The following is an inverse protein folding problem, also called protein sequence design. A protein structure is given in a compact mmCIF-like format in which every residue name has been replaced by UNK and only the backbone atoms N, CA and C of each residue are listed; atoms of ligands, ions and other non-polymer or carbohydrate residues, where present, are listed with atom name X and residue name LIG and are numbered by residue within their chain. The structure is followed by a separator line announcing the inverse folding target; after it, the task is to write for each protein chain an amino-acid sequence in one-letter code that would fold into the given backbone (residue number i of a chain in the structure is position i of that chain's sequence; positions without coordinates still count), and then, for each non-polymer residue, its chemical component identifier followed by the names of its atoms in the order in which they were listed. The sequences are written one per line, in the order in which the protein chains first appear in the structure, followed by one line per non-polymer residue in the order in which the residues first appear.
data_IF_505808430958
#
_entry.id   IF_505808430958
#
_cell.length_a   1.000
_cell.length_b   1.000
_cell.length_c   1.000
_cell.angle_alpha   90.00
_cell.angle_beta   90.00
_cell.angle_gamma   90.00
#
_symmetry.space_group_name_H-M   'P 1'
#
loop_
_entity.id
_entity.type
_entity.pdbx_description
1 polymer ?
#
# COMPACT_ATOMS: atom_id res chain seq x y z
N UNK A 1 5.28 22.46 19.45
CA UNK A 1 6.76 22.51 18.36
C UNK A 1 7.01 20.64 18.43
N UNK A 2 6.34 20.08 17.43
CA UNK A 2 6.13 18.55 17.27
C UNK A 2 7.65 18.58 16.63
N UNK A 3 9.21 17.69 17.17
CA UNK A 3 9.99 17.44 17.05
C UNK A 3 9.88 16.42 15.77
N UNK A 4 10.48 16.44 14.76
CA UNK A 4 10.25 15.44 13.92
C UNK A 4 11.16 14.43 13.86
N UNK A 5 10.92 13.17 13.85
CA UNK A 5 12.42 12.39 14.35
C UNK A 5 13.48 12.19 13.08
N UNK A 6 14.77 12.59 14.02
CA UNK A 6 15.76 12.42 13.17
C UNK A 6 16.25 10.92 11.99
N UNK A 7 16.46 10.92 11.69
CA UNK A 7 17.09 9.84 10.39
C UNK A 7 17.25 8.59 11.53
N UNK A 8 18.40 9.17 12.49
CA UNK A 8 18.54 8.07 13.23
C UNK A 8 18.38 7.39 14.13
N UNK A 9 16.80 7.76 14.88
CA UNK A 9 15.61 7.58 15.39
C UNK A 9 14.71 6.52 14.92
N UNK A 10 14.49 6.56 13.46
CA UNK A 10 14.21 6.33 12.03
C UNK A 10 14.44 4.56 11.75
N UNK A 11 15.68 4.54 11.99
CA UNK A 11 16.65 3.51 11.80
C UNK A 11 16.93 2.78 13.08
N UNK A 12 16.69 3.01 13.93
CA UNK A 12 16.79 2.25 15.49
C UNK A 12 15.59 2.10 15.77
N UNK A 13 14.55 2.70 15.77
CA UNK A 13 13.17 2.36 15.58
C UNK A 13 13.05 0.98 14.94
N UNK A 14 13.38 0.92 13.14
CA UNK A 14 13.12 -0.41 12.42
C UNK A 14 14.40 -1.54 13.07
N UNK A 15 14.94 -1.22 13.48
CA UNK A 15 16.26 -2.53 14.15
C UNK A 15 15.73 -2.74 15.28
N UNK A 16 14.92 -2.46 15.88
CA UNK A 16 13.75 -2.67 17.19
C UNK A 16 12.37 -3.31 17.00
N UNK A 17 11.83 -3.16 15.78
CA UNK A 17 10.77 -3.79 14.93
C UNK A 17 10.79 -4.71 14.25
N UNK A 18 12.32 -5.05 13.70
CA UNK A 18 13.11 -6.47 13.37
C UNK A 18 13.30 -7.26 14.28
N UNK A 19 13.76 -6.53 15.22
CA UNK A 19 14.15 -8.26 16.73
C UNK A 19 13.27 -8.05 17.24
N UNK A 20 12.21 -8.03 17.26
CA UNK A 20 11.27 -8.40 18.22
C UNK A 20 10.37 -9.31 18.04
N UNK A 21 10.26 -9.61 16.90
CA UNK A 21 9.49 -11.09 16.34
C UNK A 21 9.93 -11.92 15.50
N UNK A 22 10.80 -13.10 15.38
CA UNK A 22 10.66 -14.02 14.86
C UNK A 22 11.33 -15.45 14.78
N UNK A 23 10.51 -15.73 15.60
CA UNK A 23 9.71 -17.52 15.64
C UNK A 23 9.10 -17.68 15.22
N UNK A 24 8.47 -17.99 14.17
CA UNK A 24 8.08 -18.98 12.86
C UNK A 24 8.31 -18.22 11.74
N UNK A 25 7.89 -18.76 10.50
CA UNK A 25 8.17 -18.89 9.30
C UNK A 25 6.74 -17.78 9.00
N UNK A 26 6.92 -16.62 9.22
CA UNK A 26 6.09 -15.56 8.50
C UNK A 26 5.59 -15.37 7.19
N UNK A 27 4.47 -16.07 6.49
CA UNK A 27 3.94 -15.64 5.49
C UNK A 27 4.38 -14.73 4.60
N UNK A 28 4.35 -14.76 3.11
CA UNK A 28 4.85 -13.47 2.60
C UNK A 28 3.94 -12.07 2.77
N UNK A 29 2.44 -12.31 2.65
CA UNK A 29 1.74 -11.91 2.89
C UNK A 29 2.01 -11.70 4.17
N UNK A 30 1.73 -12.12 5.32
CA UNK A 30 2.23 -11.62 6.62
C UNK A 30 3.27 -10.57 6.88
N UNK A 31 4.08 -10.38 6.27
CA UNK A 31 5.44 -9.59 6.56
C UNK A 31 5.31 -8.51 5.40
N UNK A 32 4.30 -8.86 4.51
CA UNK A 32 4.00 -7.07 3.60
C UNK A 32 3.30 -6.41 4.47
N UNK A 33 1.71 -7.46 4.73
CA UNK A 33 0.82 -6.16 5.82
C UNK A 33 1.99 -5.90 6.92
N UNK A 34 2.63 -6.46 7.55
CA UNK A 34 2.98 -5.70 8.71
C UNK A 34 4.26 -4.71 8.38
N UNK A 35 4.98 -4.74 7.08
CA UNK A 35 5.68 -3.80 6.25
C UNK A 35 4.90 -2.58 5.95
N UNK A 36 3.66 -2.62 5.66
CA UNK A 36 2.60 -1.83 5.06
C UNK A 36 1.99 -0.35 6.55
N UNK A 37 1.63 -1.63 7.62
CA UNK A 37 1.24 -1.20 8.54
C UNK A 37 2.32 -0.32 9.43
N UNK A 38 3.54 -0.81 9.18
CA UNK A 38 4.95 0.25 9.81
C UNK A 38 4.70 1.38 9.01
N UNK A 39 4.81 1.82 8.08
CA UNK A 39 4.96 2.70 7.05
C UNK A 39 3.72 3.66 7.18
N UNK A 40 2.74 3.07 7.34
CA UNK A 40 1.45 3.72 7.19
C UNK A 40 1.15 4.52 8.56
N UNK A 41 1.59 3.94 9.48
CA UNK A 41 1.98 4.24 11.38
C UNK A 41 3.19 5.32 11.42
N UNK A 42 3.83 5.58 10.66
CA UNK A 42 5.24 6.68 10.52
C UNK A 42 4.90 7.34 9.83
N UNK A 43 4.19 7.53 8.48
CA UNK A 43 4.14 8.43 7.54
C UNK A 43 2.34 9.56 7.80
N UNK A 44 1.76 8.37 8.53
CA UNK A 44 0.23 9.14 8.90
C UNK A 44 -0.05 9.65 10.26
N UNK A 45 0.41 8.83 10.83
CA UNK A 45 0.11 9.24 12.66
C UNK A 45 -0.56 7.89 12.85
N UNK A 46 -1.64 6.72 12.28
CA UNK A 46 -2.52 6.51 12.44
C UNK A 46 -2.11 5.44 13.60
N UNK A 47 -3.33 4.90 14.63
CA UNK A 47 -3.27 3.73 15.46
C UNK A 47 -3.04 2.85 14.73
N UNK A 48 -2.06 1.51 15.96
CA UNK A 48 -1.66 0.31 14.88
C UNK A 48 -3.02 -0.25 14.73
N UNK A 49 -4.53 -0.20 15.23
CA UNK A 49 -5.42 -1.02 14.43
C UNK A 49 -6.06 -0.35 13.61
N UNK A 50 -5.83 0.90 13.33
CA UNK A 50 -5.76 1.62 11.84
C UNK A 50 -5.42 1.02 11.04
N UNK A 51 -3.97 0.96 11.02
CA UNK A 51 -3.12 0.98 10.16
C UNK A 51 -2.99 -1.03 9.73
N UNK A 52 -3.30 -1.81 10.84
CA UNK A 52 -3.42 -3.05 10.50
C UNK A 52 -4.52 -3.62 9.62
N UNK A 53 -5.81 -2.61 10.00
CA UNK A 53 -7.11 -2.84 8.56
C UNK A 53 -6.85 -2.47 7.51
N UNK A 54 -5.89 -0.69 7.58
CA UNK A 54 -5.61 -0.32 6.37
C UNK A 54 -4.99 -1.57 5.38
N UNK A 55 -3.86 -2.10 5.97
CA UNK A 55 -2.83 -3.22 5.47
C UNK A 55 -4.09 -4.18 4.51
N UNK A 56 -4.70 -4.34 5.45
CA UNK A 56 -5.85 -5.54 4.71
C UNK A 56 -6.25 -5.23 3.87
N UNK A 57 -6.74 -4.21 3.84
CA UNK A 57 -7.88 -3.87 2.74
C UNK A 57 -6.79 -3.37 1.55
N UNK A 58 -5.59 -3.11 1.49
CA UNK A 58 -4.82 -2.70 0.36
C UNK A 58 -4.40 -3.86 -0.21
N UNK A 59 -4.28 -5.02 0.68
CA UNK A 59 -4.10 -6.68 -0.11
C UNK A 59 -5.15 -6.96 -0.75
N UNK A 60 -6.04 -6.43 -0.14
CA UNK A 60 -7.54 -7.48 -1.12
C UNK A 60 -7.73 -6.36 -2.13
N UNK A 61 -7.48 -5.74 -1.97
CA UNK A 61 -7.54 -4.48 -3.48
C UNK A 61 -6.43 -5.27 -4.37
N UNK A 62 -5.31 -5.38 -4.36
CA UNK A 62 -4.55 -5.53 -4.62
C UNK A 62 -4.61 -7.00 -5.27
N UNK A 63 -5.25 -8.07 -4.71
CA UNK A 63 -6.02 -9.49 -5.45
C UNK A 63 -7.20 -9.30 -6.21
N UNK A 64 -8.16 -8.29 -5.93
CA UNK A 64 -9.51 -8.09 -6.71
C UNK A 64 -8.41 -7.55 -7.98
N UNK A 65 -7.83 -6.59 -7.94
CA UNK A 65 -7.60 -5.69 -9.16
C UNK A 65 -6.54 -6.94 -10.47
N UNK A 66 -6.07 -7.26 -9.85
CA UNK A 66 -5.50 -8.68 -10.83
C UNK A 66 -6.30 -9.44 -11.82
N UNK A 67 -8.09 -9.39 -11.23
CA UNK A 67 -8.89 -10.06 -12.38
C UNK A 67 -10.10 -9.44 -12.55
N UNK A 68 -10.00 -7.88 -11.90
CA UNK A 68 -11.25 -6.88 -11.97
C UNK A 68 -11.23 -5.74 -11.63
N UNK A 69 -12.10 -4.97 -11.63
CA UNK A 69 -12.20 -3.20 -11.70
C UNK A 69 -12.10 -2.95 -10.16
N UNK A 70 -11.61 -1.57 -9.87
CA UNK A 70 -12.30 -1.53 -8.65
C UNK A 70 -12.29 0.19 -8.36
N UNK A 71 -13.36 0.56 -7.75
CA UNK A 71 -13.68 2.42 -7.84
C UNK A 71 -12.19 2.26 -6.39
N UNK A 72 -10.89 3.19 -6.39
CA UNK A 72 -10.00 3.09 -5.43
C UNK A 72 -10.27 4.86 -5.12
N UNK A 73 -10.12 5.08 -3.88
CA UNK A 73 -10.08 6.34 -3.13
C UNK A 73 -8.76 6.57 -2.22
N UNK A 74 -8.31 7.78 -2.79
CA UNK A 74 -6.69 8.33 -1.69
C UNK A 74 -6.51 9.59 -2.28
N UNK A 75 -5.23 9.92 -1.13
CA UNK A 75 -5.10 11.33 -1.54
C UNK A 75 -3.86 11.49 -2.08
N UNK A 76 -3.50 12.08 -3.34
CA UNK A 76 -2.36 13.14 -4.17
C UNK A 76 -1.30 13.27 -2.78
N UNK A 77 0.13 13.39 -3.09
CA UNK A 77 0.80 14.58 -2.24
C UNK A 77 0.73 15.60 -2.00
N UNK A 78 0.06 16.38 -2.48
CA UNK A 78 -0.56 17.23 -2.35
C UNK A 78 -1.80 17.84 -1.96
N UNK A 79 -2.17 16.66 -1.29
CA UNK A 79 -3.56 16.88 -0.36
C UNK A 79 -5.02 16.37 -1.72
N UNK A 80 -4.92 16.60 -2.94
CA UNK A 80 -5.97 16.44 -3.32
C UNK A 80 -6.69 15.13 -3.77
N UNK A 81 -7.74 15.51 -3.12
CA UNK A 81 -9.14 13.79 -3.26
C UNK A 81 -8.67 13.43 -4.62
N UNK A 82 -8.70 11.54 -5.02
CA UNK A 82 -8.51 11.39 -5.75
C UNK A 82 -9.98 10.06 -5.19
N UNK A 83 -10.77 9.77 -6.65
CA UNK A 83 -11.59 8.55 -6.74
C UNK A 83 -11.73 8.22 -8.35
N UNK A 84 -11.00 6.84 -8.51
CA UNK A 84 -11.01 6.20 -9.43
C UNK A 84 -11.27 5.18 -9.98
N UNK A 85 -11.41 4.33 -11.04
CA UNK A 85 -11.43 3.34 -11.78
C UNK A 85 -10.17 3.00 -12.17
N UNK A 86 -9.59 1.48 -11.15
CA UNK A 86 -8.55 1.44 -11.03
C UNK A 86 -8.37 -0.74 -11.83
N UNK A 87 -7.44 -0.30 -12.39
CA UNK A 87 -7.36 -2.34 -12.52
C UNK A 87 -5.65 -2.45 -12.89
N UNK A 88 -5.55 -4.17 -12.62
CA UNK A 88 -4.01 -4.25 -13.06
C UNK A 88 -4.06 -5.35 -14.46
N UNK A 89 -5.15 -5.39 -14.78
CA UNK A 89 -5.52 -6.60 -15.94
C UNK A 89 -4.14 -6.47 -16.73
N UNK A 90 -4.09 -5.00 -17.47
CA UNK A 90 -2.86 -4.69 -18.64
C UNK A 90 -1.50 -4.88 -18.06
N UNK A 91 -1.28 -5.19 -16.68
CA UNK A 91 -0.09 -5.18 -15.79
C UNK A 91 0.74 -6.28 -17.00
N UNK A 92 0.50 -7.54 -17.27
CA UNK A 92 1.57 -8.95 -17.49
C UNK A 92 1.60 -8.07 -19.29
N UNK A 93 0.67 -7.75 -20.38
CA UNK A 93 0.64 -7.08 -21.11
C UNK A 93 1.84 -6.68 -21.40
N UNK A 94 1.38 -5.05 -20.96
CA UNK A 94 1.90 -3.86 -20.75
C UNK A 94 3.60 -4.22 -19.91
N UNK A 95 3.77 -4.76 -19.30
CA UNK A 95 5.48 -5.06 -18.65
C UNK A 95 6.22 -5.97 -18.77
N UNK A 96 4.82 -6.91 -19.73
CA UNK A 96 6.25 -8.22 -19.97
C UNK A 96 6.28 -8.98 -18.96
N UNK A 97 5.27 -8.83 -17.80
CA UNK A 97 5.80 -9.91 -16.56
C UNK A 97 4.48 -10.35 -15.25
N UNK A 98 4.44 -11.30 -15.03
CA UNK A 98 3.63 -11.04 -14.08
C UNK A 98 3.37 -10.47 -12.79
N UNK A 99 2.30 -9.73 -12.24
CA UNK A 99 2.44 -9.15 -11.35
C UNK A 99 2.90 -9.46 -9.84
N UNK A 100 3.85 -8.88 -8.97
CA UNK A 100 4.04 -9.23 -8.44
C UNK A 100 4.15 -8.78 -7.01
N UNK A 101 3.03 -8.98 -6.00
CA UNK A 101 2.43 -7.90 -4.66
C UNK A 101 4.20 -7.83 -3.52
N UNK A 102 5.11 -8.76 -3.85
CA UNK A 102 6.48 -8.39 -2.65
C UNK A 102 6.72 -7.43 -3.16
N UNK A 103 6.63 -7.01 -4.93
CA UNK A 103 7.19 -5.21 -4.87
C UNK A 103 6.53 -4.32 -4.54
N UNK A 104 5.68 -4.34 -4.10
CA UNK A 104 4.97 -3.33 -3.55
C UNK A 104 5.00 -2.82 -2.30
N UNK A 105 6.54 -2.16 -2.03
CA UNK A 105 6.55 -1.23 -0.80
C UNK A 105 6.03 -0.41 0.05
N UNK A 106 5.75 0.73 -0.39
CA UNK A 106 5.31 1.72 -0.33
C UNK A 106 4.52 2.67 -1.29
N UNK A 107 3.89 2.10 -2.39
CA UNK A 107 3.37 2.70 -3.26
C UNK A 107 2.61 1.76 -4.62
N UNK A 108 1.28 1.74 -5.01
CA UNK A 108 1.02 1.23 -5.34
C UNK A 108 0.60 1.86 -7.41
N UNK A 109 1.21 0.68 -8.09
CA UNK A 109 1.04 1.04 -9.16
C UNK A 109 -0.46 0.34 -9.73
N UNK A 110 -1.09 1.25 -10.56
CA UNK A 110 -2.57 0.59 -11.21
C UNK A 110 -2.65 1.23 -12.88
N UNK A 111 -3.25 0.49 -13.58
CA UNK A 111 -3.90 0.92 -14.45
C UNK A 111 -5.56 2.06 -14.15
N UNK A 112 -5.67 3.34 -14.50
CA UNK A 112 -6.51 3.94 -14.51
C UNK A 112 -7.22 4.30 -15.72
N UNK A 113 -8.13 3.58 -15.43
CA UNK A 113 -9.12 2.89 -16.58
C UNK A 113 -9.92 4.62 -17.39
N UNK A 114 -10.45 5.65 -17.13
CA UNK A 114 -10.65 6.68 -17.40
C UNK A 114 -9.95 7.33 -18.19
N UNK A 115 -8.53 7.63 -17.55
CA UNK A 115 -7.02 8.43 -18.15
C UNK A 115 -6.31 7.32 -19.22
N UNK A 116 -6.55 5.98 -19.13
CA UNK A 116 -6.06 4.94 -20.52
C UNK A 116 -4.25 5.15 -19.84
N UNK A 117 -3.93 5.08 -18.87
CA UNK A 117 -2.77 5.69 -18.15
C UNK A 117 -2.08 4.73 -16.93
N UNK A 118 -0.93 4.50 -16.94
CA UNK A 118 -0.32 3.96 -15.80
C UNK A 118 -0.49 4.71 -14.59
N UNK A 119 -0.86 4.78 -13.34
CA UNK A 119 -0.77 5.62 -12.37
C UNK A 119 -0.36 5.40 -11.22
N UNK A 120 0.21 6.13 -9.86
CA UNK A 120 0.25 5.46 -8.82
C UNK A 120 0.01 6.15 -7.55
N UNK A 121 -0.13 5.57 -6.61
CA UNK A 121 -0.49 6.27 -4.54
C UNK A 121 0.52 5.70 -4.08
N UNK A 122 0.57 6.55 -2.64
CA UNK A 122 1.49 5.95 -1.74
C UNK A 122 0.58 5.16 -0.73
N UNK A 123 0.79 3.93 -0.57
CA UNK A 123 0.05 3.07 0.22
C UNK A 123 -0.78 3.81 1.70
N UNK A 124 0.14 4.90 2.10
CA UNK A 124 -0.25 5.56 3.28
C UNK A 124 -1.51 6.64 3.09
N UNK A 125 -1.75 6.69 1.92
CA UNK A 125 -2.43 7.97 1.42
C UNK A 125 -3.91 7.12 1.01
N UNK A 126 -3.98 5.96 0.94
CA UNK A 126 -5.47 4.82 0.42
C UNK A 126 -6.32 5.61 1.53
N UNK A 127 -7.50 5.18 0.93
CA UNK A 127 -8.37 5.81 2.53
C UNK A 127 -9.36 4.57 2.47
N UNK A 128 -10.08 3.68 0.80
CA UNK A 128 -10.83 3.21 0.66
C UNK A 128 -11.23 2.43 -0.96
N UNK A 129 -11.59 1.34 -1.12
CA UNK A 129 -11.66 0.78 -2.07
C UNK A 129 -13.74 -0.41 -2.26
N UNK A 130 -13.51 -0.04 -3.33
CA UNK A 130 -14.65 -1.14 -3.82
C UNK A 130 -14.78 -1.65 -5.03
N UNK A 131 -15.61 -2.91 -5.40
CA UNK A 131 -15.30 -3.77 -6.36
C UNK A 131 -16.58 -3.00 -7.13
N UNK A 132 -16.31 -2.76 -8.94
CA UNK A 132 -17.10 -2.34 -9.51
C UNK A 132 -17.41 -3.83 -10.36
N UNK A 133 -18.28 -3.88 -10.71
CA UNK A 133 -19.42 -4.80 -11.43
C UNK A 133 -19.18 -4.48 -13.26
#
# INVERSE_FOLDING_TARGET
MTETPTKQNLFINLNNYKMKKLTKPVSLHEALRELWKVQIILKKGYTESCASWMAQRIESLIDHMQYGYALVAYYKQDGTFKLVKATLIPYEAGFRRKYEIARVTSTLVFWDVEQQAWRSFQLANFLEWRPIC
#
